data_IF_043508865840
#
_entry.id   IF_043508865840
#
_cell.length_a   1.000
_cell.length_b   1.000
_cell.length_c   1.000
_cell.angle_alpha   90.00
_cell.angle_beta   90.00
_cell.angle_gamma   90.00
#
_symmetry.space_group_name_H-M   'P 1'
#
loop_
_entity.id
_entity.type
_entity.pdbx_description
1 polymer ?
#
# COMPACT_ATOMS: atom_id res chain seq x y z
N UNK A 1 1.31 44.43 -13.38
CA UNK A 1 -0.17 44.62 -12.98
C UNK A 1 -0.24 43.44 -12.00
N UNK A 2 -0.20 44.56 -10.62
CA UNK A 2 -0.58 43.66 -9.18
C UNK A 2 -2.27 43.56 -9.03
N UNK A 3 -2.56 42.44 -8.88
CA UNK A 3 -4.48 41.75 -8.22
C UNK A 3 -4.13 41.17 -7.06
N UNK A 4 -3.97 42.05 -6.16
CA UNK A 4 -4.49 40.97 -4.84
C UNK A 4 -6.05 41.04 -4.37
N UNK A 5 -6.41 39.74 -3.99
CA UNK A 5 -7.86 39.66 -3.63
C UNK A 5 -7.65 38.55 -2.33
N UNK A 6 -8.42 39.44 -1.42
CA UNK A 6 -8.51 39.33 -0.07
C UNK A 6 -10.08 39.09 -0.06
N UNK A 7 -10.38 37.95 1.51
CA UNK A 7 -11.58 37.72 1.47
C UNK A 7 -12.60 36.57 1.33
N UNK A 8 -12.98 35.67 2.12
CA UNK A 8 -13.75 36.27 2.81
C UNK A 8 -13.82 34.91 4.18
N UNK A 9 -13.92 35.47 5.84
CA UNK A 9 -13.84 34.57 6.84
C UNK A 9 -15.49 33.39 6.70
N UNK A 10 -15.40 32.34 7.19
CA UNK A 10 -16.46 31.83 7.61
C UNK A 10 -16.30 30.67 8.62
N UNK A 11 -16.17 31.50 9.64
CA UNK A 11 -16.56 30.15 11.10
C UNK A 11 -17.93 30.07 11.22
N UNK A 12 -17.98 28.20 11.41
CA UNK A 12 -19.16 27.90 11.81
C UNK A 12 -18.73 26.64 13.31
N UNK A 13 -19.55 27.37 14.26
CA UNK A 13 -19.65 27.19 15.58
C UNK A 13 -20.65 25.95 15.38
N UNK A 14 -20.29 24.50 16.17
CA UNK A 14 -21.99 23.76 16.61
C UNK A 14 -21.41 23.36 18.20
N UNK A 15 -21.93 23.98 18.84
CA UNK A 15 -22.15 23.18 20.27
C UNK A 15 -21.84 21.70 20.40
N UNK A 16 -21.84 21.94 22.19
CA UNK A 16 -20.97 20.44 22.51
C UNK A 16 -22.28 20.10 23.56
N UNK A 17 -22.47 18.72 24.48
CA UNK A 17 -22.74 18.65 25.30
C UNK A 17 -21.92 17.85 26.31
N UNK A 18 -21.44 19.26 27.30
CA UNK A 18 -21.20 18.18 28.88
C UNK A 18 -21.81 17.49 29.56
N UNK A 19 -21.53 16.48 29.87
CA UNK A 19 -22.68 15.24 30.87
C UNK A 19 -21.36 15.70 32.34
N UNK A 20 -21.75 16.13 33.15
CA UNK A 20 -20.91 16.25 34.54
C UNK A 20 -22.26 15.53 35.47
N UNK A 21 -21.29 14.76 35.98
CA UNK A 21 -22.13 14.17 38.06
C UNK A 21 -22.36 12.93 37.56
N UNK A 22 -22.55 11.82 38.66
CA UNK A 22 -21.85 11.76 39.48
C UNK A 22 -21.32 10.54 40.56
N UNK A 23 -20.31 10.60 41.60
CA UNK A 23 -19.65 9.47 41.96
C UNK A 23 -20.39 8.88 42.92
N UNK A 24 -20.84 7.64 42.72
CA UNK A 24 -21.76 6.70 44.10
C UNK A 24 -20.80 5.73 44.76
N UNK A 25 -20.58 5.99 46.36
CA UNK A 25 -19.88 5.15 46.91
C UNK A 25 -20.75 4.20 47.62
N UNK A 26 -20.20 3.02 47.89
CA UNK A 26 -21.16 1.57 49.20
C UNK A 26 -21.50 1.11 48.30
N UNK A 27 -21.70 -0.46 48.97
CA UNK A 27 -21.02 -1.33 49.66
C UNK A 27 -21.34 -2.97 49.30
N UNK A 28 -20.46 -3.34 49.95
CA UNK A 28 -20.69 -5.15 49.18
C UNK A 28 -21.37 -5.81 49.53
N UNK A 29 -22.41 -6.53 49.07
CA UNK A 29 -23.80 -7.56 49.49
C UNK A 29 -23.35 -9.26 48.93
N UNK A 30 -22.44 -9.86 49.75
CA UNK A 30 -23.01 -11.37 49.56
C UNK A 30 -23.93 -11.63 49.61
N UNK A 31 -24.39 -12.67 48.51
CA UNK A 31 -26.12 -13.42 47.87
C UNK A 31 -25.27 -14.71 47.27
N UNK A 32 -25.69 -15.82 47.81
CA UNK A 32 -25.50 -17.12 46.89
C UNK A 32 -26.77 -17.46 46.34
N UNK A 33 -26.31 -17.74 44.94
CA UNK A 33 -27.79 -18.26 43.71
C UNK A 33 -27.56 -18.26 42.69
N UNK A 34 -27.32 -19.81 42.37
CA UNK A 34 -27.94 -20.70 40.93
C UNK A 34 -27.65 -20.22 39.83
N UNK A 35 -26.78 -20.36 39.60
CA UNK A 35 -27.15 -21.62 37.92
C UNK A 35 -27.57 -20.74 36.37
N UNK A 36 -26.81 -20.72 35.69
CA UNK A 36 -27.20 -20.25 34.16
C UNK A 36 -25.63 -20.12 33.36
N UNK A 37 -25.41 -21.76 32.87
CA UNK A 37 -24.22 -21.67 31.78
C UNK A 37 -24.65 -20.70 30.57
N UNK A 38 -23.50 -19.83 30.61
CA UNK A 38 -23.04 -19.39 29.37
C UNK A 38 -22.79 -20.02 28.57
N UNK A 39 -23.31 -19.61 27.27
CA UNK A 39 -22.15 -20.52 26.26
C UNK A 39 -21.05 -19.62 25.68
N UNK A 40 -20.27 -20.90 25.58
CA UNK A 40 -19.07 -20.47 25.16
C UNK A 40 -18.58 -19.61 23.85
N UNK A 41 -18.60 -18.84 23.86
CA UNK A 41 -18.55 -17.89 22.47
C UNK A 41 -16.94 -18.69 21.63
N UNK A 42 -17.14 -19.45 20.61
CA UNK A 42 -15.86 -20.18 20.41
C UNK A 42 -14.99 -18.89 19.72
N UNK A 43 -14.53 -18.27 19.88
CA UNK A 43 -13.77 -17.38 19.12
C UNK A 43 -13.03 -18.11 18.06
N UNK A 44 -13.38 -17.86 16.77
CA UNK A 44 -12.99 -18.70 15.48
C UNK A 44 -11.73 -17.43 15.30
N UNK A 45 -10.63 -18.34 15.30
CA UNK A 45 -9.03 -17.91 15.08
C UNK A 45 -9.51 -17.52 13.29
N UNK A 46 -9.22 -15.99 12.96
CA UNK A 46 -9.00 -15.55 11.75
C UNK A 46 -7.82 -16.81 11.28
N UNK A 47 -8.53 -17.16 10.08
CA UNK A 47 -7.41 -18.33 9.05
C UNK A 47 -6.49 -17.47 8.78
N UNK A 48 -5.32 -17.56 9.30
CA UNK A 48 -4.10 -17.10 8.40
C UNK A 48 -4.72 -17.23 7.08
N UNK A 49 -4.40 -16.25 6.44
CA UNK A 49 -4.01 -15.97 4.68
C UNK A 49 -2.66 -16.52 4.53
N UNK A 50 -2.50 -17.83 4.33
CA UNK A 50 -1.47 -17.96 3.63
C UNK A 50 -1.29 -17.05 2.56
N UNK A 51 -0.37 -16.25 2.78
CA UNK A 51 0.22 -15.82 1.23
C UNK A 51 0.87 -16.83 0.72
N UNK A 52 0.21 -16.88 -0.54
CA UNK A 52 0.66 -17.98 -1.57
C UNK A 52 1.91 -17.56 -2.01
N UNK A 53 3.12 -18.38 -1.55
CA UNK A 53 4.42 -18.05 -2.34
C UNK A 53 4.43 -17.68 -3.98
N UNK A 54 4.66 -16.89 -4.21
CA UNK A 54 4.47 -17.02 -5.44
C UNK A 54 5.46 -18.28 -6.42
N UNK A 55 4.75 -19.11 -7.46
CA UNK A 55 6.02 -19.97 -8.37
C UNK A 55 6.66 -18.92 -8.73
N UNK A 56 7.95 -20.20 -8.26
CA UNK A 56 8.95 -19.34 -8.91
C UNK A 56 9.23 -18.61 -10.37
N UNK A 57 8.71 -19.17 -11.10
CA UNK A 57 7.94 -18.18 -12.54
C UNK A 57 7.91 -16.96 -12.50
N UNK A 58 7.01 -16.03 -11.83
CA UNK A 58 6.80 -14.92 -11.56
C UNK A 58 8.14 -14.26 -11.77
N UNK A 59 8.73 -13.81 -11.00
CA UNK A 59 10.06 -13.49 -10.90
C UNK A 59 10.95 -13.90 -12.57
N UNK A 60 10.80 -15.13 -13.46
CA UNK A 60 11.76 -15.72 -14.00
C UNK A 60 11.00 -14.62 -15.41
N UNK A 61 9.46 -14.12 -15.50
CA UNK A 61 9.34 -12.94 -16.64
C UNK A 61 9.63 -11.82 -16.87
N UNK A 62 10.27 -11.37 -15.92
CA UNK A 62 11.06 -10.01 -15.78
C UNK A 62 12.13 -9.89 -16.47
N UNK A 63 11.91 -10.22 -17.90
CA UNK A 63 13.27 -9.64 -19.24
C UNK A 63 13.53 -8.28 -19.05
N UNK A 64 14.98 -8.26 -19.13
CA UNK A 64 15.60 -6.91 -19.40
C UNK A 64 15.32 -6.16 -20.54
N UNK A 65 15.88 -4.88 -20.73
CA UNK A 65 16.04 -4.01 -21.60
C UNK A 65 16.27 -4.19 -22.89
N UNK A 66 16.12 -3.62 -23.62
CA UNK A 66 16.63 -3.63 -25.35
C UNK A 66 17.27 -2.32 -24.71
N UNK A 67 19.05 -2.30 -25.71
CA UNK A 67 20.22 -2.23 -25.74
C UNK A 67 19.98 0.09 -25.12
N UNK A 68 18.76 0.89 -25.86
CA UNK A 68 17.98 1.75 -25.58
C UNK A 68 17.02 2.18 -24.71
N UNK A 69 16.60 1.00 -24.12
CA UNK A 69 15.16 1.21 -23.27
C UNK A 69 15.30 0.64 -22.02
N UNK A 70 14.90 1.43 -20.97
CA UNK A 70 15.32 0.73 -19.57
C UNK A 70 13.94 0.11 -19.62
N UNK A 71 14.49 -0.91 -18.54
CA UNK A 71 13.67 -2.13 -18.17
C UNK A 71 11.88 -2.03 -18.29
N UNK A 72 11.59 -2.73 -18.74
CA UNK A 72 9.87 -2.89 -18.53
C UNK A 72 9.24 -3.85 -17.63
N UNK A 73 8.26 -3.34 -16.90
CA UNK A 73 7.45 -5.16 -16.39
C UNK A 73 6.12 -4.31 -16.04
N UNK A 74 4.77 -5.82 -16.66
CA UNK A 74 3.83 -5.69 -16.33
C UNK A 74 3.00 -6.60 -15.56
N UNK A 75 2.61 -5.70 -14.96
CA UNK A 75 1.86 -6.17 -13.23
C UNK A 75 0.69 -7.01 -13.30
N UNK A 76 -0.43 -8.18 -13.22
CA UNK A 76 -1.25 -9.00 -12.99
C UNK A 76 -2.23 -7.93 -12.42
N UNK A 77 -3.38 -7.94 -12.57
CA UNK A 77 -4.06 -7.36 -11.67
C UNK A 77 -5.40 -7.41 -11.97
N UNK A 78 -6.48 -6.81 -11.41
CA UNK A 78 -8.33 -6.62 -11.43
C UNK A 78 -8.38 -5.14 -11.33
N UNK A 79 -9.45 -5.12 -12.26
CA UNK A 79 -9.97 -3.93 -12.55
C UNK A 79 -8.64 -2.30 -12.69
N UNK A 80 -7.90 -2.79 -12.53
CA UNK A 80 -6.40 -1.98 -13.09
C UNK A 80 -5.45 -2.73 -14.24
N UNK A 81 -4.75 -1.78 -15.55
CA UNK A 81 -3.54 -2.13 -15.54
C UNK A 81 -2.25 -1.37 -14.65
N UNK A 82 -1.33 -2.21 -14.62
CA UNK A 82 -0.11 -1.91 -14.08
C UNK A 82 0.93 -2.25 -15.07
N UNK A 83 2.00 -0.89 -15.13
CA UNK A 83 3.13 -1.11 -15.45
C UNK A 83 4.68 -0.71 -14.91
N UNK A 84 5.44 -0.71 -14.87
CA UNK A 84 6.90 -0.50 -13.85
C UNK A 84 8.10 -0.13 -15.20
N UNK A 85 8.32 0.98 -15.07
CA UNK A 85 9.81 1.23 -15.81
C UNK A 85 10.86 1.53 -14.38
N UNK A 86 11.78 0.65 -14.55
CA UNK A 86 12.85 0.56 -13.80
C UNK A 86 14.01 1.38 -14.20
N UNK A 87 14.76 2.57 -13.48
CA UNK A 87 15.78 3.27 -13.71
C UNK A 87 16.83 2.38 -12.89
N UNK A 88 17.07 1.12 -13.12
CA UNK A 88 17.85 0.83 -13.04
C UNK A 88 18.44 -1.09 -13.61
N UNK A 89 19.48 -1.88 -13.82
CA UNK A 89 19.09 -2.85 -14.35
C UNK A 89 18.56 -3.83 -13.38
N UNK A 90 17.59 -4.46 -14.46
CA UNK A 90 17.30 -6.03 -13.21
C UNK A 90 18.00 -7.27 -13.85
N UNK A 91 18.78 -8.19 -13.04
CA UNK A 91 17.66 -8.27 -11.23
C UNK A 91 18.33 -6.80 -10.99
N UNK A 92 17.61 -6.26 -10.00
CA UNK A 92 18.18 -4.75 -8.96
C UNK A 92 19.06 -5.32 -8.02
N UNK A 93 20.16 -4.37 -7.91
CA UNK A 93 20.46 -4.42 -6.62
C UNK A 93 20.03 -4.27 -5.24
N UNK A 94 20.31 -5.44 -4.17
CA UNK A 94 19.78 -5.78 -2.95
C UNK A 94 20.61 -4.48 -1.95
N UNK A 95 19.73 -3.46 -1.30
CA UNK A 95 20.09 -2.25 -0.69
C UNK A 95 20.89 -0.98 -1.55
N UNK A 96 20.30 -0.90 -2.40
CA UNK A 96 20.51 0.20 -3.30
C UNK A 96 18.87 0.69 -3.12
N UNK A 97 18.90 2.47 -3.25
CA UNK A 97 17.96 3.18 -4.27
C UNK A 97 17.82 2.57 -5.58
N UNK A 98 16.85 2.36 -5.70
CA UNK A 98 16.09 2.16 -7.45
C UNK A 98 14.70 3.12 -7.37
N UNK A 99 14.83 4.13 -8.43
CA UNK A 99 13.83 4.70 -8.98
C UNK A 99 12.86 3.74 -9.79
N UNK A 100 11.66 4.05 -9.41
CA UNK A 100 10.36 3.25 -10.05
C UNK A 100 9.71 4.04 -10.37
N UNK A 101 9.17 4.08 -12.38
CA UNK A 101 8.17 4.50 -12.12
C UNK A 101 7.12 4.28 -12.66
N UNK A 102 6.19 4.29 -12.43
CA UNK A 102 4.32 3.63 -12.26
C UNK A 102 3.54 4.25 -13.44
N UNK A 103 2.91 3.08 -13.76
CA UNK A 103 1.95 3.46 -15.10
C UNK A 103 0.66 2.55 -14.18
N UNK A 104 -0.60 3.41 -13.93
CA UNK A 104 -1.71 2.53 -12.97
C UNK A 104 -3.01 3.00 -13.85
N UNK A 105 -3.82 2.48 -14.00
CA UNK A 105 -5.50 2.78 -14.74
C UNK A 105 -6.27 2.66 -13.45
N UNK A 106 -7.06 3.55 -13.31
CA UNK A 106 -7.93 3.86 -11.76
C UNK A 106 -7.83 5.06 -11.58
N UNK A 107 -8.54 5.66 -10.55
CA UNK A 107 -8.58 6.65 -9.87
C UNK A 107 -8.29 6.66 -8.30
N UNK A 108 -7.93 8.34 -8.05
CA UNK A 108 -7.33 7.77 -6.36
C UNK A 108 -6.18 8.49 -6.49
N UNK A 109 -5.43 8.67 -5.19
CA UNK A 109 -3.80 7.99 -4.80
C UNK A 109 -3.51 6.75 -4.97
N UNK A 110 -2.12 6.41 -5.51
CA UNK A 110 -1.69 5.39 -5.40
C UNK A 110 -1.00 5.14 -4.05
N UNK A 111 -1.64 3.58 -3.99
CA UNK A 111 -0.47 2.82 -2.82
C UNK A 111 -0.07 1.85 -3.20
N UNK A 112 1.21 1.69 -2.95
CA UNK A 112 2.24 1.16 -3.37
C UNK A 112 2.77 -0.01 -2.35
N UNK A 113 3.50 -0.90 -1.80
CA UNK A 113 3.70 -1.84 -0.44
C UNK A 113 4.93 -2.45 -1.75
N UNK A 114 5.64 -3.40 -0.84
CA UNK A 114 6.91 -4.42 -1.41
C UNK A 114 7.16 -4.79 -0.21
N UNK A 115 6.95 -6.64 -0.52
CA UNK A 115 7.55 -7.64 0.74
C UNK A 115 7.89 -9.01 -0.32
N UNK A 116 8.65 -9.51 0.79
CA UNK A 116 9.06 -11.00 0.44
C UNK A 116 8.09 -11.85 1.58
N UNK A 117 8.37 -13.14 0.70
CA UNK A 117 7.21 -14.06 1.74
C UNK A 117 7.17 -14.31 2.68
N UNK A 118 9.16 -14.25 3.57
CA UNK A 118 9.44 -14.46 4.69
C UNK A 118 9.17 -12.99 5.70
N UNK A 119 8.21 -11.77 4.91
CA UNK A 119 7.67 -10.77 5.56
C UNK A 119 8.75 -9.44 5.81
N UNK A 120 9.76 -9.43 5.25
CA UNK A 120 10.73 -8.39 4.97
C UNK A 120 9.91 -7.54 3.56
N UNK A 121 9.81 -6.13 4.47
CA UNK A 121 9.18 -5.07 4.02
C UNK A 121 10.26 -4.36 3.33
N UNK A 122 10.48 -3.67 1.64
CA UNK A 122 11.13 -2.69 0.98
C UNK A 122 10.56 -1.34 2.12
N UNK A 123 11.65 -0.37 1.54
CA UNK A 123 11.53 0.94 2.56
C UNK A 123 11.01 1.75 1.15
N UNK A 124 9.98 2.69 1.05
CA UNK A 124 10.15 3.69 0.63
C UNK A 124 10.79 4.37 1.27
N UNK A 125 11.90 5.00 0.18
CA UNK A 125 12.62 6.25 0.26
C UNK A 125 11.95 8.03 -0.15
N UNK A 126 10.99 7.48 -1.14
CA UNK A 126 10.25 9.10 -1.23
C UNK A 126 9.05 8.38 -2.65
N UNK A 127 7.93 9.10 -2.67
CA UNK A 127 6.80 8.46 -3.16
C UNK A 127 5.91 7.78 -2.06
N UNK A 128 4.82 7.20 -2.88
CA UNK A 128 4.08 7.50 -4.10
C UNK A 128 4.00 9.02 -4.38
N UNK A 129 4.66 9.73 -6.05
CA UNK A 129 4.61 11.05 -6.03
C UNK A 129 3.78 11.04 -7.36
N UNK A 130 2.62 12.14 -7.77
CA UNK A 130 1.80 11.85 -9.03
C UNK A 130 3.00 12.66 -10.14
N UNK A 131 3.03 12.21 -11.11
CA UNK A 131 3.48 13.00 -12.33
C UNK A 131 2.63 13.43 -13.49
N UNK A 132 2.52 14.58 -14.07
CA UNK A 132 1.63 15.23 -14.89
C UNK A 132 2.08 14.02 -16.44
N UNK A 133 3.02 13.30 -16.74
CA UNK A 133 3.50 12.50 -17.73
C UNK A 133 4.80 12.64 -18.08
N UNK A 134 5.15 11.90 -19.13
CA UNK A 134 6.27 11.56 -19.79
C UNK A 134 6.17 10.93 -21.14
N UNK A 135 7.41 11.11 -22.20
CA UNK A 135 6.99 10.01 -23.18
C UNK A 135 7.43 8.27 -23.18
N UNK A 136 7.35 8.13 -21.86
CA UNK A 136 6.72 6.51 -21.59
C UNK A 136 5.33 6.47 -21.90
N UNK A 137 5.22 5.81 -22.79
CA UNK A 137 3.69 5.23 -23.00
C UNK A 137 3.01 4.37 -22.58
N UNK A 138 2.32 3.98 -21.22
CA UNK A 138 1.30 3.02 -21.00
C UNK A 138 -0.05 3.49 -20.57
N UNK A 139 -0.76 2.70 -20.48
CA UNK A 139 -2.16 3.00 -19.89
C UNK A 139 -1.81 3.78 -18.07
N UNK A 140 -2.96 4.50 -17.99
CA UNK A 140 -2.90 5.24 -16.69
C UNK A 140 -2.22 6.50 -16.41
N UNK A 141 -1.81 6.41 -14.91
CA UNK A 141 -1.86 7.91 -14.80
C UNK A 141 -0.23 7.71 -13.96
N UNK A 142 0.64 8.80 -14.24
CA UNK A 142 2.44 8.07 -14.10
C UNK A 142 2.73 8.61 -12.47
N UNK A 143 2.74 7.51 -11.88
CA UNK A 143 3.76 7.70 -10.77
C UNK A 143 5.34 7.73 -10.34
N UNK A 144 5.40 7.76 -9.58
CA UNK A 144 6.87 7.65 -8.92
C UNK A 144 7.64 7.36 -7.61
N UNK A 145 8.27 6.33 -7.43
CA UNK A 145 8.50 5.48 -6.51
C UNK A 145 10.28 5.57 -6.10
N UNK A 146 10.85 5.66 -4.81
CA UNK A 146 11.99 5.27 -4.22
C UNK A 146 11.99 4.02 -3.64
N UNK A 147 13.02 3.22 -3.87
CA UNK A 147 12.07 1.88 -3.27
C UNK A 147 14.13 1.53 -2.63
N UNK A 148 14.20 1.00 -1.68
CA UNK A 148 15.15 -0.09 -1.25
C UNK A 148 14.75 -0.93 -0.89
N UNK A 149 15.09 -2.06 -1.70
CA UNK A 149 15.11 -3.93 -1.38
C UNK A 149 16.55 -3.84 -0.22
N UNK A 150 15.74 -4.38 1.00
CA UNK A 150 17.41 -4.77 2.04
C UNK A 150 17.45 -6.07 1.97
N UNK A 151 17.13 -7.09 0.99
CA UNK A 151 17.43 -8.34 0.69
C UNK A 151 17.35 -9.06 -0.97
N UNK A 152 18.24 -9.67 -0.87
CA UNK A 152 18.36 -10.59 -2.27
C UNK A 152 16.57 -11.35 -2.30
N UNK A 153 15.96 -11.48 -3.41
CA UNK A 153 14.97 -12.68 -3.31
C UNK A 153 13.91 -11.84 -4.78
N UNK A 154 12.80 -12.45 -5.12
CA UNK A 154 11.27 -12.34 -5.41
C UNK A 154 10.42 -11.41 -4.66
N UNK A 155 10.49 -10.27 -5.38
CA UNK A 155 9.71 -8.96 -3.91
C UNK A 155 8.39 -9.04 -5.02
N UNK A 156 6.89 -9.43 -3.71
CA UNK A 156 5.75 -8.81 -4.24
C UNK A 156 6.12 -7.31 -4.45
N UNK A 157 5.31 -6.63 -5.43
CA UNK A 157 5.28 -4.93 -5.45
C UNK A 157 3.52 -5.03 -5.25
N UNK A 158 2.68 -4.85 -4.95
CA UNK A 158 1.66 -4.57 -4.61
C UNK A 158 1.04 -3.24 -5.34
N UNK A 159 0.56 -2.93 -5.71
CA UNK A 159 0.14 -1.21 -6.37
C UNK A 159 -1.12 -1.34 -6.18
N UNK A 160 -1.94 -0.22 -5.72
CA UNK A 160 -3.76 -0.37 -5.37
C UNK A 160 -4.35 1.47 -5.80
N UNK A 161 -5.32 1.53 -6.30
CA UNK A 161 -5.59 2.76 -6.98
C UNK A 161 -7.01 2.29 -5.95
N UNK A 162 -8.45 3.62 -5.74
CA UNK A 162 -9.46 3.18 -5.05
C UNK A 162 -10.56 2.25 -6.05
N UNK A 163 -10.35 1.73 -7.49
CA UNK A 163 -11.43 0.63 -7.94
C UNK A 163 -10.62 -0.57 -8.89
N UNK A 164 -9.06 -0.25 -8.57
CA UNK A 164 -8.60 -1.57 -9.03
C UNK A 164 -6.85 -2.11 -8.00
N UNK A 165 -6.66 -2.99 -8.19
CA UNK A 165 -5.21 -3.59 -7.39
C UNK A 165 -4.55 -4.55 -8.81
N UNK A 166 -3.16 -4.21 -8.83
CA UNK A 166 -1.99 -5.20 -9.25
C UNK A 166 -1.16 -5.31 -8.61
N UNK A 167 -0.07 -7.06 -9.06
CA UNK A 167 0.83 -6.90 -8.27
C UNK A 167 1.88 -7.20 -9.38
N UNK A 168 3.00 -6.57 -9.37
CA UNK A 168 4.42 -6.62 -9.78
C UNK A 168 5.43 -7.79 -9.01
N UNK A 169 6.23 -8.78 -9.94
CA UNK A 169 7.20 -9.12 -9.60
C UNK A 169 8.26 -8.89 -9.88
N UNK A 170 9.61 -8.75 -8.48
CA UNK A 170 10.70 -7.77 -8.92
C UNK A 170 11.99 -8.88 -8.73
N UNK A 171 12.76 -9.60 -9.38
CA UNK A 171 13.83 -10.00 -9.18
C UNK A 171 14.99 -9.01 -8.49
N UNK A 172 15.42 -8.87 -6.88
CA UNK A 172 16.83 -8.44 -6.21
C UNK A 172 18.12 -9.51 -6.23
N UNK A 173 18.74 -9.30 -6.32
CA UNK A 173 20.16 -9.87 -6.24
C UNK A 173 21.56 -9.21 -5.07
#
# INVERSE_FOLDING_TARGET
MRHTAVGLCGLVLVAGCAGTGNPGTGNPGTGTGAGTTLPSVSASVPASVSASVPARGSCERTTGSTANALPEVRGSGRGAEVWGLMFAPVPLAAGREVKIVWRMTGEGPLRVTAALPDGTAARLTWGPEAHGGSTWHRPGQEWGTGFVFPKPGCWEITLTRDRGSGTVWLPVR
#
